data_IF_064230623352
#
_entry.id   IF_064230623352
#
_cell.length_a   1.000
_cell.length_b   1.000
_cell.length_c   1.000
_cell.angle_alpha   90.00
_cell.angle_beta   90.00
_cell.angle_gamma   90.00
#
_symmetry.space_group_name_H-M   'P 1'
#
loop_
_entity.id
_entity.type
_entity.pdbx_description
1 polymer ?
#
# COMPACT_ATOMS: atom_id res chain seq x y z
N UNK A 1 8.31 32.53 20.27
CA UNK A 1 7.32 31.72 19.19
C UNK A 1 7.21 30.14 19.51
N UNK A 2 6.96 29.62 20.76
CA UNK A 2 7.32 28.17 20.78
C UNK A 2 5.67 27.62 21.17
N UNK A 3 4.93 27.19 20.53
CA UNK A 3 3.26 27.17 20.93
C UNK A 3 2.72 26.01 19.42
N UNK A 4 3.23 25.96 18.41
CA UNK A 4 2.26 25.06 17.34
C UNK A 4 3.14 23.87 16.75
N UNK A 5 4.25 23.88 17.61
CA UNK A 5 4.97 22.07 16.70
C UNK A 5 4.06 21.07 17.00
N UNK A 6 4.06 21.03 18.42
CA UNK A 6 3.30 19.65 18.83
C UNK A 6 1.93 19.54 18.37
N UNK A 7 0.88 20.90 17.56
CA UNK A 7 -0.35 20.55 17.17
C UNK A 7 -0.22 19.84 15.80
N UNK A 8 0.98 20.27 15.36
CA UNK A 8 1.40 19.87 13.77
C UNK A 8 1.60 18.38 13.68
N UNK A 9 2.58 18.22 15.21
CA UNK A 9 2.83 17.13 14.55
C UNK A 9 1.67 15.55 15.52
N UNK A 10 0.64 16.48 16.09
CA UNK A 10 0.27 15.54 16.19
C UNK A 10 -1.12 15.25 15.02
N UNK A 11 -1.71 15.92 14.29
CA UNK A 11 -2.31 16.22 13.02
C UNK A 11 -1.44 15.19 11.97
N UNK A 12 -0.32 15.20 11.89
CA UNK A 12 0.56 14.75 11.22
C UNK A 12 0.61 13.03 11.58
N UNK A 13 0.43 12.73 12.94
CA UNK A 13 0.74 11.31 13.47
C UNK A 13 -0.97 10.40 13.09
N UNK A 14 -2.03 11.57 13.21
CA UNK A 14 -3.65 11.32 12.92
C UNK A 14 -3.02 11.13 11.49
N UNK A 15 -2.65 11.91 10.75
CA UNK A 15 -2.75 11.74 9.52
C UNK A 15 -2.04 10.38 9.27
N UNK A 16 -0.90 10.09 9.31
CA UNK A 16 0.11 8.73 9.28
C UNK A 16 -1.01 7.65 9.80
N UNK A 17 -1.63 7.55 10.80
CA UNK A 17 -2.68 6.40 11.72
C UNK A 17 -3.43 6.44 10.59
N UNK A 18 -4.47 7.53 10.06
CA UNK A 18 -5.45 7.46 9.00
C UNK A 18 -5.10 6.47 7.84
N UNK A 19 -4.20 6.82 7.02
CA UNK A 19 -3.34 6.30 6.29
C UNK A 19 -2.72 4.59 6.63
N UNK A 20 -2.61 4.68 7.36
CA UNK A 20 -1.59 3.32 7.75
C UNK A 20 -0.90 2.79 9.18
N UNK A 21 -2.11 2.00 10.11
CA UNK A 21 -0.97 2.17 11.55
C UNK A 21 0.78 2.20 11.52
N UNK A 22 0.87 0.91 10.56
CA UNK A 22 2.65 0.52 10.66
C UNK A 22 3.33 1.98 10.19
N UNK A 23 2.72 3.17 9.84
CA UNK A 23 3.58 4.57 9.40
C UNK A 23 4.04 5.05 10.68
N UNK A 24 3.24 4.45 12.07
CA UNK A 24 3.37 5.36 12.71
C UNK A 24 4.18 4.21 13.80
N UNK A 25 3.63 3.04 14.06
CA UNK A 25 3.94 1.98 14.93
C UNK A 25 5.23 1.48 14.48
N UNK A 26 6.28 2.18 15.46
CA UNK A 26 7.64 2.02 15.03
C UNK A 26 8.48 1.43 16.59
N UNK A 27 9.77 0.98 16.58
CA UNK A 27 9.59 -0.09 17.87
C UNK A 27 10.15 1.51 19.33
N UNK A 28 9.95 2.65 18.36
CA UNK A 28 10.17 3.74 19.68
C UNK A 28 9.36 4.38 19.84
N UNK A 29 7.92 3.97 19.17
CA UNK A 29 6.54 4.12 19.79
C UNK A 29 6.08 3.71 21.42
N UNK A 30 5.86 4.88 22.41
CA UNK A 30 5.56 4.77 23.54
C UNK A 30 4.74 3.51 23.86
N UNK A 31 4.04 3.17 23.13
CA UNK A 31 2.83 2.08 23.20
C UNK A 31 2.92 1.50 22.06
N UNK A 32 4.44 0.79 21.78
CA UNK A 32 4.87 -0.31 20.45
C UNK A 32 4.29 -1.55 21.41
N UNK A 33 4.95 -1.90 22.99
CA UNK A 33 5.26 -3.02 23.20
C UNK A 33 3.37 -3.33 24.15
N UNK A 34 2.87 -2.75 24.32
CA UNK A 34 1.42 -2.82 24.42
C UNK A 34 0.70 -2.93 23.07
N UNK A 35 0.64 -2.86 21.71
CA UNK A 35 -0.09 -3.21 20.87
C UNK A 35 0.04 -4.09 20.22
N UNK A 36 1.87 -4.52 20.32
CA UNK A 36 2.24 -5.83 19.30
C UNK A 36 1.91 -7.06 20.79
N UNK A 37 2.15 -6.78 21.69
CA UNK A 37 1.36 -7.95 22.89
C UNK A 37 -0.24 -8.22 22.82
N UNK A 38 -0.89 -6.99 22.29
CA UNK A 38 -2.31 -7.31 22.07
C UNK A 38 -2.73 -7.94 20.53
N UNK A 39 -1.85 -7.92 19.41
CA UNK A 39 -1.72 -8.41 18.08
C UNK A 39 -0.86 -9.94 18.46
N UNK A 40 -1.93 -10.95 18.99
CA UNK A 40 -1.58 -12.48 19.03
C UNK A 40 -0.18 -13.10 19.53
N UNK A 41 0.08 -13.27 21.13
CA UNK A 41 1.28 -13.42 21.28
C UNK A 41 1.54 -15.38 20.47
N UNK A 42 2.65 -15.07 20.03
CA UNK A 42 3.41 -16.19 19.47
C UNK A 42 3.51 -16.00 18.40
N UNK A 43 3.23 -15.05 17.28
CA UNK A 43 3.14 -14.97 16.06
C UNK A 43 5.08 -13.96 15.34
N UNK A 44 5.80 -14.56 14.83
CA UNK A 44 6.98 -13.81 14.03
C UNK A 44 6.39 -12.03 14.32
N UNK A 45 7.07 -11.18 14.04
CA UNK A 45 6.78 -9.70 14.09
C UNK A 45 6.66 -9.71 12.87
N UNK A 46 7.10 -10.50 11.57
CA UNK A 46 6.46 -10.32 10.27
C UNK A 46 5.73 -10.38 9.70
N UNK A 47 4.93 -11.61 11.15
CA UNK A 47 3.41 -11.81 10.37
C UNK A 47 2.48 -11.21 11.50
N UNK A 48 3.01 -10.34 12.65
CA UNK A 48 2.19 -9.74 13.25
C UNK A 48 1.98 -8.60 12.45
N UNK A 49 3.05 -7.80 11.58
CA UNK A 49 2.92 -7.01 10.71
C UNK A 49 2.31 -6.81 9.75
N UNK A 50 1.86 -7.92 9.21
CA UNK A 50 0.81 -8.74 7.99
C UNK A 50 -0.68 -8.56 8.71
N UNK A 51 -0.85 -9.29 9.81
CA UNK A 51 -2.30 -9.06 10.64
C UNK A 51 -2.64 -7.62 10.92
N UNK A 52 -1.35 -6.76 11.06
CA UNK A 52 -1.76 -5.24 11.08
C UNK A 52 -2.38 -4.78 9.16
N UNK A 53 -1.49 -5.20 8.81
CA UNK A 53 -1.75 -4.72 7.65
C UNK A 53 -3.01 -5.34 6.74
N UNK A 54 -3.61 -6.67 7.10
CA UNK A 54 -4.19 -7.64 6.27
C UNK A 54 -5.77 -7.19 7.34
N UNK A 55 -5.84 -6.77 8.38
CA UNK A 55 -7.32 -5.75 9.40
C UNK A 55 -7.25 -4.70 9.13
N UNK A 56 -6.48 -3.88 9.44
CA UNK A 56 -6.14 -2.19 10.07
C UNK A 56 -6.56 -1.21 9.04
N UNK A 57 -5.72 -1.96 7.73
CA UNK A 57 -5.72 -0.63 6.73
C UNK A 57 -7.19 -0.77 5.99
N UNK A 58 -8.07 -0.05 6.18
CA UNK A 58 -9.59 0.06 5.62
C UNK A 58 -9.01 0.88 3.99
N UNK A 59 -7.82 1.17 3.42
CA UNK A 59 -7.38 1.96 2.35
C UNK A 59 -7.11 0.84 1.38
N UNK A 60 -6.37 0.00 2.01
CA UNK A 60 -6.06 -0.88 0.49
C UNK A 60 -7.29 -2.14 0.59
N UNK A 61 -8.08 -2.76 1.21
CA UNK A 61 -8.96 -3.84 0.35
C UNK A 61 -9.75 -2.33 -0.47
N UNK A 62 -10.06 -1.35 -0.32
CA UNK A 62 -10.68 -0.22 -1.28
C UNK A 62 -10.23 -0.38 -2.82
N UNK A 63 -8.60 -0.06 -2.09
CA UNK A 63 -7.68 -0.08 -3.15
C UNK A 63 -8.13 -1.19 -4.22
N UNK A 64 -7.85 -2.53 -4.02
CA UNK A 64 -7.67 -3.49 -4.25
C UNK A 64 -9.26 -3.81 -4.85
N UNK A 65 -9.89 -3.39 -4.53
CA UNK A 65 -11.13 -3.37 -5.18
C UNK A 65 -12.08 -2.68 -6.14
N UNK A 66 -11.34 -1.51 -5.84
CA UNK A 66 -11.66 -0.34 -7.17
C UNK A 66 -10.74 -1.06 -8.67
N UNK A 67 -9.08 -1.40 -8.12
CA UNK A 67 -8.57 -2.54 -9.41
C UNK A 67 -9.03 -3.55 -9.85
N UNK A 68 -9.53 -4.01 -9.35
CA UNK A 68 -10.70 -5.27 -9.84
C UNK A 68 -11.67 -4.97 -10.47
N UNK A 69 -12.45 -4.20 -9.49
CA UNK A 69 -13.69 -2.88 -10.41
C UNK A 69 -13.15 -2.47 -12.04
N UNK A 70 -12.21 -2.19 -12.19
CA UNK A 70 -11.48 -1.68 -13.46
C UNK A 70 -10.93 -2.66 -14.21
N UNK A 71 -10.88 -4.21 -13.98
CA UNK A 71 -10.36 -5.03 -14.49
C UNK A 71 -8.92 -5.24 -14.03
N UNK A 72 -8.43 -4.66 -13.29
CA UNK A 72 -6.84 -4.44 -13.34
C UNK A 72 -6.30 -5.63 -12.24
N UNK A 73 -5.73 -6.70 -12.72
CA UNK A 73 -5.04 -7.76 -11.96
C UNK A 73 -5.78 -8.62 -11.33
N UNK A 74 -6.98 -8.76 -12.50
CA UNK A 74 -7.80 -10.31 -11.89
C UNK A 74 -7.24 -11.26 -12.08
N UNK A 75 -7.68 -12.42 -11.75
CA UNK A 75 -6.63 -13.43 -12.58
C UNK A 75 -8.32 -14.37 -13.29
N UNK A 76 -7.55 -14.73 -14.62
CA UNK A 76 -8.42 -15.25 -15.36
C UNK A 76 -8.36 -16.45 -15.46
N UNK A 77 -7.83 -16.96 -13.85
CA UNK A 77 -7.65 -18.61 -13.59
C UNK A 77 -9.36 -19.63 -12.85
N UNK A 78 -10.57 -19.12 -13.98
CA UNK A 78 -11.45 -20.39 -13.57
C UNK A 78 -11.77 -20.68 -15.40
N UNK A 79 -10.94 -21.40 -15.34
CA UNK A 79 -10.67 -22.20 -17.07
C UNK A 79 -12.02 -22.75 -17.93
N UNK A 80 -13.11 -20.89 -18.24
CA UNK A 80 -14.37 -21.06 -18.94
C UNK A 80 -13.89 -20.10 -19.86
N UNK A 81 -12.81 -19.38 -20.89
CA UNK A 81 -12.56 -18.36 -21.56
C UNK A 81 -12.43 -19.40 -22.83
N UNK A 82 -13.51 -19.40 -23.81
CA UNK A 82 -13.89 -18.55 -24.81
C UNK A 82 -13.20 -18.01 -25.16
N UNK A 83 -12.86 -18.68 -26.68
CA UNK A 83 -11.43 -18.06 -27.45
C UNK A 83 -11.85 -16.52 -28.10
N UNK A 84 -12.63 -15.99 -27.85
CA UNK A 84 -13.42 -15.04 -28.70
C UNK A 84 -13.28 -13.34 -27.58
N UNK A 85 -12.82 -13.45 -26.63
CA UNK A 85 -12.02 -12.05 -25.75
C UNK A 85 -11.26 -11.93 -25.16
N UNK A 86 -10.45 -11.75 -25.78
CA UNK A 86 -9.31 -11.15 -25.30
C UNK A 86 -9.40 -9.95 -24.86
N UNK A 87 -10.54 -9.92 -23.70
CA UNK A 87 -10.81 -8.25 -23.19
C UNK A 87 -8.99 -7.41 -22.81
N UNK A 88 -8.61 -6.75 -23.85
CA UNK A 88 -7.01 -6.08 -24.02
C UNK A 88 -7.59 -5.17 -22.57
N UNK A 89 -6.84 -5.59 -21.43
CA UNK A 89 -7.14 -4.67 -19.91
C UNK A 89 -7.23 -3.34 -20.68
N UNK A 90 -8.11 -2.59 -20.62
CA UNK A 90 -8.54 -1.44 -21.49
C UNK A 90 -7.93 -0.40 -20.10
N UNK A 91 -8.49 -0.71 -19.00
CA UNK A 91 -8.07 0.50 -18.13
C UNK A 91 -6.93 0.73 -17.28
N UNK A 92 -5.98 1.69 -17.29
CA UNK A 92 -4.67 1.89 -16.88
C UNK A 92 -5.08 3.13 -15.78
N UNK A 93 -4.25 2.79 -14.27
CA UNK A 93 -4.99 3.58 -13.00
C UNK A 93 -3.36 4.69 -12.77
N UNK A 94 -3.59 5.19 -12.05
CA UNK A 94 -2.41 6.95 -11.67
C UNK A 94 -2.58 5.93 -10.06
N UNK A 95 -1.74 5.53 -9.10
CA UNK A 95 -2.24 5.73 -8.08
C UNK A 95 -1.12 6.89 -6.64
N UNK A 96 -1.70 8.14 -6.80
CA UNK A 96 -0.85 8.82 -6.12
C UNK A 96 -0.75 9.05 -4.66
N UNK A 97 0.06 9.29 -4.19
CA UNK A 97 0.30 8.90 -2.65
C UNK A 97 1.46 10.25 -2.19
N UNK A 98 1.13 10.75 -0.94
CA UNK A 98 1.97 11.99 -0.60
C UNK A 98 3.39 11.07 0.55
N UNK A 99 2.92 10.22 0.57
CA UNK A 99 4.30 9.23 1.36
C UNK A 99 5.06 8.18 0.75
N UNK A 100 6.42 8.26 0.44
CA UNK A 100 6.96 6.98 -0.60
C UNK A 100 6.70 5.81 0.26
N UNK A 101 6.66 5.90 1.65
CA UNK A 101 6.15 4.55 2.59
C UNK A 101 4.68 4.07 2.18
N UNK A 102 3.65 4.84 1.82
CA UNK A 102 2.87 4.68 1.48
C UNK A 102 2.84 3.62 0.07
N UNK A 103 3.62 4.04 -0.56
CA UNK A 103 3.98 3.44 -2.28
C UNK A 103 4.48 2.37 -1.40
N UNK A 104 5.44 2.01 -0.66
CA UNK A 104 5.96 1.36 -0.23
C UNK A 104 5.23 -0.38 -0.11
N UNK A 105 4.46 0.26 1.06
CA UNK A 105 3.11 -0.64 1.41
C UNK A 105 2.23 -1.04 0.21
N UNK A 106 2.03 -0.02 -0.55
CA UNK A 106 1.13 -0.68 -1.87
C UNK A 106 1.85 -1.74 -2.51
N UNK A 107 2.72 -1.54 -2.82
CA UNK A 107 3.72 -2.52 -3.50
C UNK A 107 3.55 -3.86 -2.74
N UNK A 108 4.54 -3.73 -1.96
CA UNK A 108 4.93 -4.82 -1.29
C UNK A 108 3.47 -5.78 -0.31
N UNK A 109 2.79 -5.08 0.24
CA UNK A 109 1.85 -6.02 0.65
C UNK A 109 0.19 -5.83 -0.73
N UNK A 110 0.05 -5.19 -1.05
CA UNK A 110 -1.01 -4.94 -2.33
C UNK A 110 -0.74 -5.87 -3.50
N UNK A 111 0.11 -5.27 -4.24
CA UNK A 111 1.01 -5.93 -5.65
C UNK A 111 1.47 -7.17 -5.92
N UNK A 112 2.59 -7.64 -4.85
CA UNK A 112 3.19 -8.65 -5.13
C UNK A 112 2.94 -9.66 -3.84
N UNK A 113 1.85 -9.59 -2.72
CA UNK A 113 1.10 -10.61 -2.76
C UNK A 113 0.02 -10.57 -2.80
N UNK A 114 -0.96 -9.81 -3.47
CA UNK A 114 -2.64 -10.27 -3.81
C UNK A 114 -2.70 -9.98 -4.92
N UNK A 115 -1.78 -9.38 -6.18
CA UNK A 115 -1.93 -8.81 -7.48
C UNK A 115 -0.95 -9.28 -8.66
N UNK A 116 -0.35 -10.66 -8.18
CA UNK A 116 1.10 -11.12 -8.88
C UNK A 116 0.85 -10.47 -10.35
N UNK A 117 -0.18 -10.69 -10.87
CA UNK A 117 -0.36 -10.43 -12.54
C UNK A 117 -0.12 -8.70 -12.79
N UNK A 118 -0.13 -8.01 -11.90
CA UNK A 118 -0.45 -6.47 -12.31
C UNK A 118 1.63 -6.09 -12.81
N UNK A 119 1.20 -5.29 -13.88
CA UNK A 119 2.60 -4.94 -14.24
C UNK A 119 2.81 -3.35 -13.77
N UNK A 120 3.37 -3.06 -13.16
CA UNK A 120 3.17 -1.50 -12.85
C UNK A 120 4.44 -0.72 -13.06
N UNK A 121 4.63 0.36 -12.67
CA UNK A 121 5.53 1.48 -12.39
C UNK A 121 5.58 2.43 -11.71
N UNK A 122 6.65 2.89 -11.20
CA UNK A 122 6.95 3.09 -9.90
C UNK A 122 7.89 4.50 -10.00
N UNK A 123 7.38 5.69 -9.65
CA UNK A 123 7.91 7.01 -9.65
C UNK A 123 8.18 7.58 -8.69
N UNK A 124 9.24 8.03 -7.86
CA UNK A 124 9.47 9.06 -6.40
C UNK A 124 10.46 9.33 -6.59
N UNK A 125 10.91 10.20 -5.30
CA UNK A 125 11.61 10.76 -5.12
C UNK A 125 13.59 10.14 -4.94
N UNK A 126 13.48 9.20 -4.76
CA UNK A 126 14.64 7.80 -5.36
C UNK A 126 14.66 7.67 -6.24
N UNK A 127 13.90 8.25 -7.08
CA UNK A 127 14.54 7.96 -9.17
C UNK A 127 15.15 9.01 -9.42
N UNK A 128 16.30 9.09 -9.80
CA UNK A 128 17.07 10.45 -10.59
C UNK A 128 16.66 11.27 -11.46
N UNK A 129 16.39 12.13 -11.23
CA UNK A 129 15.95 13.30 -12.62
C UNK A 129 16.07 12.42 -13.57
N UNK A 130 17.37 12.21 -14.36
CA UNK A 130 17.21 11.98 -15.59
C UNK A 130 16.87 10.39 -15.93
N UNK A 131 16.43 9.18 -15.34
CA UNK A 131 15.87 8.29 -15.39
C UNK A 131 14.61 8.65 -14.92
N UNK A 132 13.86 9.69 -14.73
CA UNK A 132 12.20 9.93 -14.83
C UNK A 132 11.76 10.10 -15.84
N UNK A 133 12.40 10.27 -16.92
CA UNK A 133 11.51 10.77 -18.03
C UNK A 133 11.36 8.81 -19.05
N UNK A 134 13.06 8.16 -18.44
CA UNK A 134 12.74 7.07 -19.29
C UNK A 134 11.88 5.90 -18.46
N UNK A 135 11.64 6.25 -17.56
CA UNK A 135 10.57 5.27 -16.42
C UNK A 135 9.03 5.59 -17.17
N UNK A 136 9.13 7.39 -17.72
CA UNK A 136 6.99 8.05 -17.95
C UNK A 136 7.32 6.97 -19.60
N UNK A 137 8.45 6.82 -20.24
CA UNK A 137 7.95 7.10 -21.81
C UNK A 137 7.84 5.47 -22.35
N UNK A 138 7.96 4.42 -21.45
CA UNK A 138 7.46 2.84 -21.35
C UNK A 138 6.12 2.40 -21.42
#
# INVERSE_FOLDING_TARGET
MQGNTHIFQALRYLQNVCNHPKLVLNPTHPQYQHVIAQLKPGLPQATQFTILNSKTSHIRPALKQLLNDCDIGTNLDNGIYKESEIVINQHRALVFCQLKAMLDIIENDLFKKHMPNVTYLRLDGSVPPVMRHSVVTR
#
